data_IF_608768345110
#
_entry.id   IF_608768345110
#
_cell.length_a   1.000
_cell.length_b   1.000
_cell.length_c   1.000
_cell.angle_alpha   90.00
_cell.angle_beta   90.00
_cell.angle_gamma   90.00
#
_symmetry.space_group_name_H-M   'P 1'
#
loop_
_entity.id
_entity.type
_entity.pdbx_description
1 polymer ?
#
# COMPACT_ATOMS: atom_id res chain seq x y z
N UNK A 1 2.98 5.62 22.29
CA UNK A 1 2.66 4.37 21.93
C UNK A 1 3.59 4.05 21.20
N UNK A 2 3.64 2.53 21.07
CA UNK A 2 4.55 2.44 19.88
C UNK A 2 4.83 2.59 18.62
N UNK A 3 5.63 2.23 17.36
CA UNK A 3 5.82 2.81 16.80
C UNK A 3 5.80 1.75 14.98
N UNK A 4 5.98 0.38 15.73
CA UNK A 4 6.02 -1.11 14.76
C UNK A 4 5.66 -1.90 15.86
N UNK A 5 5.24 -3.05 14.71
CA UNK A 5 5.06 -4.07 15.87
C UNK A 5 5.60 -5.10 14.48
N UNK A 6 5.90 -6.70 15.29
CA UNK A 6 6.60 -7.59 14.41
C UNK A 6 5.65 -8.89 15.24
N UNK A 7 4.94 -9.26 14.06
CA UNK A 7 3.73 -10.28 14.27
C UNK A 7 4.41 -11.12 13.91
N UNK A 8 4.51 -12.56 14.70
CA UNK A 8 5.34 -13.89 14.38
C UNK A 8 6.28 -14.14 13.36
N UNK A 9 7.22 -13.34 14.19
CA UNK A 9 8.61 -13.05 13.32
C UNK A 9 8.60 -12.91 11.77
N UNK A 10 7.51 -12.64 11.09
CA UNK A 10 7.56 -12.35 9.84
C UNK A 10 6.38 -11.57 9.12
N UNK A 11 6.13 -10.49 9.94
CA UNK A 11 5.17 -9.32 9.27
C UNK A 11 5.65 -7.91 10.34
N UNK A 12 6.02 -7.21 9.87
CA UNK A 12 6.21 -6.28 10.15
C UNK A 12 5.14 -4.92 9.96
N UNK A 13 4.63 -4.41 11.11
CA UNK A 13 3.66 -3.46 10.73
C UNK A 13 4.09 -1.70 11.35
N UNK A 14 3.83 -0.94 10.44
CA UNK A 14 3.72 0.72 11.03
C UNK A 14 2.72 1.38 9.84
N UNK A 15 2.50 2.70 10.79
CA UNK A 15 1.41 3.11 10.15
C UNK A 15 1.62 3.64 8.69
N UNK A 16 3.24 4.70 8.70
CA UNK A 16 3.72 5.46 7.38
C UNK A 16 4.32 4.22 6.76
N UNK A 17 5.62 4.34 6.63
CA UNK A 17 6.20 2.99 5.87
C UNK A 17 7.59 2.58 5.98
N UNK A 18 8.44 2.03 5.21
CA UNK A 18 9.88 2.11 5.55
C UNK A 18 10.79 2.97 5.18
N UNK A 19 12.46 2.93 5.40
CA UNK A 19 12.78 4.20 5.79
C UNK A 19 14.43 3.77 5.59
N UNK A 20 14.76 4.63 4.37
CA UNK A 20 16.37 4.44 4.41
C UNK A 20 17.66 3.94 5.55
N UNK A 21 16.61 4.18 6.82
CA UNK A 21 17.49 4.42 8.04
C UNK A 21 17.03 3.05 8.63
N UNK A 22 16.39 2.01 7.72
CA UNK A 22 15.67 0.03 8.32
C UNK A 22 17.06 -0.69 7.73
N UNK A 23 18.13 -0.48 8.55
CA UNK A 23 19.22 -1.24 8.06
C UNK A 23 19.32 -2.98 8.56
N UNK A 24 18.94 -2.63 10.06
CA UNK A 24 18.76 -3.47 10.88
C UNK A 24 18.08 -3.68 11.93
N UNK A 25 17.59 -4.71 12.72
CA UNK A 25 16.80 -4.13 13.79
C UNK A 25 17.40 -3.52 14.90
N UNK A 26 18.32 -3.00 15.01
CA UNK A 26 18.91 -2.36 16.24
C UNK A 26 18.68 -0.58 15.97
N UNK A 27 18.24 -0.57 14.64
CA UNK A 27 17.40 0.73 14.04
C UNK A 27 16.21 1.27 15.18
N UNK A 28 15.64 0.64 15.29
CA UNK A 28 14.49 1.00 16.16
C UNK A 28 14.72 1.29 17.27
N UNK A 29 15.78 1.18 18.37
CA UNK A 29 16.40 1.08 19.34
C UNK A 29 17.01 2.35 19.64
N UNK A 30 17.52 3.25 18.48
CA UNK A 30 17.68 4.21 17.93
C UNK A 30 16.51 5.69 18.42
N UNK A 31 15.33 5.18 18.78
CA UNK A 31 14.03 5.85 18.91
C UNK A 31 14.28 5.86 20.07
N UNK A 32 14.47 7.07 21.18
CA UNK A 32 14.66 7.10 22.54
C UNK A 32 13.05 7.94 22.79
N UNK A 33 12.15 7.31 23.18
CA UNK A 33 11.02 7.69 24.50
C UNK A 33 10.98 8.00 25.85
N UNK A 34 10.13 9.31 26.02
CA UNK A 34 9.10 9.70 25.15
C UNK A 34 9.66 10.58 23.77
N UNK A 35 8.99 10.55 23.12
CA UNK A 35 8.91 11.51 21.86
C UNK A 35 8.29 12.66 22.16
N UNK A 36 9.06 13.75 22.24
CA UNK A 36 8.37 14.95 22.01
C UNK A 36 7.29 15.00 21.00
N UNK A 37 8.38 15.22 19.53
CA UNK A 37 7.68 15.72 18.65
C UNK A 37 8.48 13.91 17.69
N UNK A 38 7.53 13.94 16.58
CA UNK A 38 7.91 12.59 15.75
C UNK A 38 8.91 13.42 14.98
N UNK A 39 9.03 14.47 14.35
CA UNK A 39 10.61 15.15 13.81
C UNK A 39 11.49 15.00 14.44
N UNK A 40 11.90 14.70 15.76
CA UNK A 40 12.75 14.92 16.34
C UNK A 40 13.74 12.98 16.30
N UNK A 41 13.34 12.12 15.90
CA UNK A 41 13.75 11.00 15.19
C UNK A 41 13.21 10.92 13.52
N UNK A 42 14.47 11.07 12.74
CA UNK A 42 14.36 11.02 11.25
C UNK A 42 13.35 9.51 10.91
N UNK A 43 13.81 8.39 11.56
CA UNK A 43 13.68 7.31 11.56
C UNK A 43 11.72 6.93 12.03
N UNK A 44 11.60 7.53 13.15
CA UNK A 44 10.16 7.75 13.63
C UNK A 44 9.20 8.77 12.94
N UNK A 45 9.80 9.67 12.19
CA UNK A 45 9.12 10.25 11.12
C UNK A 45 8.54 9.22 9.95
N UNK A 46 9.69 9.04 9.67
CA UNK A 46 9.45 7.88 8.47
C UNK A 46 8.39 7.05 8.39
N UNK A 47 8.54 6.12 10.12
CA UNK A 47 7.80 5.57 10.32
C UNK A 47 6.14 5.94 10.44
N UNK A 48 6.10 6.74 10.17
CA UNK A 48 4.44 7.39 10.49
C UNK A 48 3.84 8.08 9.02
N UNK A 49 4.92 8.11 8.87
CA UNK A 49 4.64 9.24 6.55
C UNK A 49 5.08 9.75 5.59
N UNK A 50 6.10 8.14 5.89
CA UNK A 50 6.56 7.46 4.04
C UNK A 50 4.82 7.11 3.41
N UNK A 51 5.26 7.16 2.14
CA UNK A 51 4.51 6.59 1.33
C UNK A 51 4.93 5.70 -0.03
N UNK A 52 4.51 4.62 -0.27
CA UNK A 52 4.64 3.86 -1.63
C UNK A 52 4.36 4.74 -2.60
N UNK A 53 5.46 4.83 -3.65
CA UNK A 53 5.41 5.67 -4.69
C UNK A 53 4.29 4.99 -5.77
N UNK A 54 3.51 6.23 -6.18
CA UNK A 54 2.01 5.89 -7.24
C UNK A 54 2.77 4.95 -8.21
N UNK A 55 1.73 3.85 -8.50
CA UNK A 55 2.15 3.21 -9.46
C UNK A 55 2.52 3.26 -10.54
N UNK A 56 1.92 4.86 -11.15
CA UNK A 56 2.42 5.36 -12.72
C UNK A 56 3.23 6.26 -12.51
N UNK A 57 4.49 6.32 -11.56
CA UNK A 57 5.23 7.30 -11.72
C UNK A 57 6.53 5.99 -12.18
N UNK A 58 7.32 7.15 -12.97
CA UNK A 58 8.70 6.61 -12.76
C UNK A 58 9.20 5.84 -12.08
N UNK A 59 9.60 6.02 -10.82
CA UNK A 59 9.97 5.55 -9.66
C UNK A 59 9.23 4.57 -9.33
N UNK A 60 7.95 4.18 -9.22
CA UNK A 60 7.57 2.94 -9.23
C UNK A 60 7.95 1.70 -10.56
N UNK A 61 8.03 2.46 -11.69
CA UNK A 61 8.49 1.72 -12.94
C UNK A 61 10.00 1.10 -12.84
N UNK A 62 10.63 1.96 -11.76
CA UNK A 62 12.11 1.34 -11.86
C UNK A 62 12.52 0.16 -11.33
N UNK A 63 13.17 -0.58 -11.70
CA UNK A 63 13.92 -1.83 -11.09
C UNK A 63 14.69 -1.99 -9.93
N UNK A 64 15.44 -0.53 -9.86
CA UNK A 64 16.51 -0.17 -9.09
C UNK A 64 15.46 0.32 -7.29
N UNK A 65 16.13 0.27 -6.07
CA UNK A 65 15.05 1.19 -5.19
C UNK A 65 15.13 2.47 -5.43
N UNK A 66 14.16 2.97 -5.46
CA UNK A 66 13.97 4.16 -5.73
C UNK A 66 13.32 5.02 -3.96
N UNK A 67 13.99 5.82 -3.51
CA UNK A 67 13.34 7.04 -2.35
C UNK A 67 13.52 8.59 -3.23
N UNK A 68 12.12 9.08 -3.18
CA UNK A 68 11.62 10.23 -3.06
C UNK A 68 11.36 11.32 -2.35
N UNK A 69 11.35 13.03 -2.48
CA UNK A 69 10.50 13.39 -1.74
C UNK A 69 9.18 13.19 -1.72
N UNK A 70 8.85 13.15 -0.43
CA UNK A 70 6.89 13.01 -0.51
C UNK A 70 6.67 14.35 -0.67
N UNK A 71 6.35 14.54 -1.73
CA UNK A 71 5.63 16.34 -2.30
C UNK A 71 4.45 15.95 -1.82
N UNK A 72 3.51 15.28 -1.66
CA UNK A 72 2.55 15.43 -1.17
C UNK A 72 1.82 15.44 0.45
N UNK A 73 3.15 15.33 1.13
CA UNK A 73 3.02 15.31 2.87
C UNK A 73 3.97 16.37 2.72
N UNK A 74 4.88 17.07 2.45
CA UNK A 74 5.94 17.83 2.45
C UNK A 74 7.04 17.13 3.39
N UNK A 75 7.01 16.17 3.61
CA UNK A 75 8.10 15.49 4.92
C UNK A 75 8.36 14.07 4.42
N UNK A 76 8.99 13.56 4.90
CA UNK A 76 9.54 12.21 4.59
C UNK A 76 9.97 11.70 2.95
N UNK A 77 9.64 10.28 2.75
CA UNK A 77 10.33 9.84 1.23
C UNK A 77 8.66 9.17 0.72
N UNK A 78 8.89 8.70 -0.54
CA UNK A 78 8.18 7.72 -0.94
C UNK A 78 9.22 7.28 -1.36
N UNK A 79 8.49 5.43 -1.18
CA UNK A 79 9.49 4.41 -1.71
C UNK A 79 8.82 3.18 -3.16
N UNK A 80 9.69 2.85 -3.65
CA UNK A 80 9.01 1.58 -4.44
C UNK A 80 8.80 0.40 -4.31
N UNK A 81 8.76 -0.53 -5.29
CA UNK A 81 8.55 -2.05 -4.82
C UNK A 81 9.70 -2.43 -4.48
N UNK A 82 10.94 -2.19 -4.85
CA UNK A 82 12.62 -2.81 -4.40
C UNK A 82 12.70 -2.16 -3.67
N UNK A 83 12.54 -1.12 -2.85
CA UNK A 83 12.74 -0.68 -1.44
C UNK A 83 12.20 -1.96 -0.73
N UNK A 84 10.50 -2.27 -1.07
CA UNK A 84 9.84 -3.23 0.06
C UNK A 84 10.78 -4.58 -0.15
N UNK A 85 10.96 -5.04 -1.62
CA UNK A 85 12.10 -6.02 -1.33
C UNK A 85 12.99 -5.84 -0.95
N UNK A 86 14.07 -5.55 -0.67
CA UNK A 86 14.92 -5.08 -0.06
C UNK A 86 14.75 -5.55 1.46
N UNK A 87 14.15 -4.20 1.77
CA UNK A 87 13.19 -4.63 3.73
C UNK A 87 13.15 -5.77 4.23
N UNK A 88 11.83 -6.73 2.90
CA UNK A 88 11.61 -8.10 3.54
C UNK A 88 13.31 -8.66 3.83
N UNK A 89 13.48 -9.34 2.37
CA UNK A 89 14.88 -9.39 2.68
C UNK A 89 16.00 -9.35 3.71
N UNK A 90 16.24 -8.32 4.06
CA UNK A 90 17.38 -7.39 5.30
C UNK A 90 16.74 -8.17 6.50
N UNK A 91 15.37 -7.63 6.50
CA UNK A 91 14.65 -8.42 8.00
C UNK A 91 14.15 -10.11 8.20
N UNK A 92 14.29 -10.72 6.89
CA UNK A 92 14.00 -11.76 6.45
C UNK A 92 12.27 -12.19 7.02
N UNK A 93 11.52 -11.25 6.70
CA UNK A 93 10.30 -11.16 6.80
C UNK A 93 9.75 -11.33 5.92
N UNK A 94 8.09 -11.28 5.56
CA UNK A 94 7.26 -12.12 4.44
C UNK A 94 6.31 -10.88 3.58
N UNK A 95 6.34 -10.02 4.94
CA UNK A 95 4.93 -8.44 4.22
C UNK A 95 4.87 -7.76 5.23
N UNK A 96 5.05 -6.82 4.82
CA UNK A 96 5.04 -5.02 5.41
C UNK A 96 3.19 -5.25 5.13
N UNK A 97 2.61 -4.42 6.30
CA UNK A 97 1.10 -3.73 6.37
C UNK A 97 1.34 -2.79 7.21
N UNK A 98 0.64 -1.65 6.97
CA UNK A 98 0.80 0.21 6.74
C UNK A 98 -0.29 0.48 6.38
N UNK A 99 -0.74 1.54 6.76
CA UNK A 99 -2.38 2.40 6.65
C UNK A 99 -1.96 3.32 6.22
N UNK A 100 -2.16 4.33 6.58
CA UNK A 100 -2.08 6.41 5.99
C UNK A 100 -2.75 6.92 4.72
N UNK A 101 -2.85 5.63 4.33
CA UNK A 101 -3.30 6.29 2.57
C UNK A 101 -5.11 5.28 2.82
N UNK A 102 -5.63 6.37 2.09
CA UNK A 102 -7.02 5.93 1.74
C UNK A 102 -7.16 5.37 0.96
N UNK A 103 -7.79 3.80 0.96
CA UNK A 103 -7.27 2.91 -0.09
C UNK A 103 -9.11 2.84 -0.69
N UNK A 104 -9.63 2.44 -1.85
CA UNK A 104 -11.27 2.57 -2.45
C UNK A 104 -11.58 1.18 -1.77
N UNK A 105 -11.33 -0.05 -1.55
CA UNK A 105 -11.79 -1.45 -1.04
C UNK A 105 -11.10 -1.20 0.12
N UNK A 106 -10.24 -0.58 0.95
CA UNK A 106 -10.45 -0.53 2.17
C UNK A 106 -8.98 -1.48 2.02
N UNK A 107 -8.74 -2.16 1.41
CA UNK A 107 -6.87 -2.60 1.03
C UNK A 107 -6.55 -2.80 -0.16
N UNK A 108 -5.04 -2.46 -0.08
CA UNK A 108 -4.90 -2.83 -1.53
C UNK A 108 -3.22 -3.86 -1.46
N UNK A 109 -3.02 -4.73 -1.87
CA UNK A 109 -1.63 -5.05 -2.09
C UNK A 109 -0.70 -4.55 -3.31
N UNK A 110 0.30 -4.34 -2.96
CA UNK A 110 1.15 -4.05 -3.76
C UNK A 110 2.67 -4.39 -3.54
N UNK A 111 3.63 -4.19 -4.65
CA UNK A 111 5.14 -5.05 -4.37
C UNK A 111 5.15 -6.46 -4.34
N UNK A 112 4.44 -7.28 -5.12
CA UNK A 112 4.28 -8.51 -5.64
C UNK A 112 3.65 -9.36 -4.40
N UNK A 113 2.50 -8.73 -3.46
CA UNK A 113 2.33 -9.10 -2.45
C UNK A 113 2.72 -9.08 -0.88
N UNK A 114 4.37 -8.09 -0.87
CA UNK A 114 4.70 -8.22 0.09
C UNK A 114 4.63 -6.58 1.37
N UNK A 115 3.33 -5.72 0.07
CA UNK A 115 3.06 -4.61 0.98
C UNK A 115 1.65 -4.61 0.77
N UNK A 116 1.06 -4.53 1.79
CA UNK A 116 -0.54 -4.51 2.44
C UNK A 116 -0.67 -2.74 3.16
N UNK A 117 -1.42 -2.26 2.47
CA UNK A 117 -2.14 -0.93 2.76
C UNK A 117 -4.01 -1.54 3.08
N UNK A 118 -3.96 -1.03 4.36
CA UNK A 118 -5.34 -1.26 5.10
C UNK A 118 -5.89 0.43 5.34
N UNK A 119 -7.27 0.49 5.43
CA UNK A 119 -7.84 1.67 5.67
C UNK A 119 -9.05 1.31 6.12
N UNK A 120 -9.14 1.43 7.94
CA UNK A 120 -10.34 1.10 8.26
C UNK A 120 -11.56 2.06 8.49
N UNK A 121 -11.44 3.10 7.62
CA UNK A 121 -12.58 3.79 7.73
C UNK A 121 -13.17 3.94 6.40
N UNK A 122 -14.48 3.33 6.78
CA UNK A 122 -15.63 3.44 5.28
C UNK A 122 -15.65 4.78 5.07
N UNK A 123 -16.28 5.04 4.37
CA UNK A 123 -16.84 6.41 3.74
C UNK A 123 -16.04 7.61 4.16
N UNK A 124 -14.76 7.47 4.34
CA UNK A 124 -13.85 8.60 4.51
C UNK A 124 -14.20 10.07 4.20
N UNK A 125 -14.31 10.96 5.39
CA UNK A 125 -14.93 12.29 5.02
C UNK A 125 -16.45 12.61 4.73
N UNK A 126 -17.26 11.51 4.80
CA UNK A 126 -18.81 11.36 3.95
C UNK A 126 -18.71 12.16 2.54
N UNK A 127 -17.49 11.86 1.84
CA UNK A 127 -17.25 12.76 0.87
C UNK A 127 -16.55 11.05 -0.29
N UNK A 128 -15.68 10.12 0.63
CA UNK A 128 -15.57 8.48 -0.51
C UNK A 128 -16.71 8.13 -0.50
N UNK A 129 -16.97 7.20 -1.05
CA UNK A 129 -17.50 5.60 -1.41
C UNK A 129 -16.71 4.98 -1.36
N UNK A 130 -15.63 5.16 -0.51
CA UNK A 130 -14.54 4.27 -0.09
C UNK A 130 -15.08 2.87 1.18
N UNK A 131 -14.56 1.49 0.77
CA UNK A 131 -14.96 0.81 2.24
C UNK A 131 -13.63 0.91 2.98
N UNK A 132 -14.16 0.28 4.23
CA UNK A 132 -13.18 0.07 5.12
C UNK A 132 -12.80 -1.43 5.57
N UNK A 133 -11.63 -1.79 5.44
CA UNK A 133 -10.75 -3.11 5.96
C UNK A 133 -10.15 -3.26 6.97
N UNK A 134 -9.92 -4.69 7.76
CA UNK A 134 -9.37 -4.84 8.91
C UNK A 134 -8.29 -6.17 8.44
N UNK A 135 -7.35 -6.16 9.01
CA UNK A 135 -6.53 -7.21 9.28
C UNK A 135 -6.76 -8.53 10.58
N UNK A 136 -7.20 -9.86 9.79
CA UNK A 136 -7.20 -10.70 10.77
C UNK A 136 -6.03 -11.82 10.87
N UNK A 137 -5.29 -11.64 11.68
CA UNK A 137 -3.93 -12.97 12.17
C UNK A 137 -4.49 -13.52 13.41
N UNK A 138 -4.39 -14.99 13.17
CA UNK A 138 -5.15 -16.10 13.77
C UNK A 138 -3.19 -16.52 14.37
N UNK A 139 -3.34 -17.22 15.58
CA UNK A 139 -2.54 -18.11 16.30
C UNK A 139 -1.76 -18.58 15.31
N UNK A 140 -2.53 -19.71 14.79
CA UNK A 140 -2.16 -20.86 13.58
C UNK A 140 -1.02 -20.21 12.41
N UNK A 141 -0.95 -18.84 12.55
CA UNK A 141 -0.93 -17.48 11.32
C UNK A 141 -1.30 -18.02 9.97
N UNK A 142 -2.62 -18.13 10.00
CA UNK A 142 -3.54 -18.03 9.02
C UNK A 142 -4.06 -16.39 9.07
N UNK A 143 -3.74 -15.54 8.05
CA UNK A 143 -4.12 -14.44 7.42
C UNK A 143 -5.35 -14.46 7.21
N UNK A 144 -6.33 -12.99 6.92
CA UNK A 144 -7.59 -12.87 6.83
C UNK A 144 -7.76 -11.43 6.54
N UNK A 145 -8.72 -10.95 5.63
CA UNK A 145 -8.65 -9.59 5.53
C UNK A 145 -10.73 -9.36 5.73
N UNK A 146 -10.48 -8.81 6.02
CA UNK A 146 -12.25 -8.27 6.68
C UNK A 146 -12.95 -7.17 6.25
N UNK A 147 -13.73 -6.79 4.96
CA UNK A 147 -13.96 -5.58 4.36
C UNK A 147 -15.36 -5.34 4.83
N UNK A 148 -15.46 -3.89 5.27
CA UNK A 148 -17.02 -3.36 5.89
C UNK A 148 -17.84 -3.22 4.70
N UNK A 149 -18.59 -3.37 5.23
CA UNK A 149 -19.85 -2.62 4.28
C UNK A 149 -19.71 -1.02 4.51
N UNK A 150 -20.57 -0.47 2.84
CA UNK A 150 -21.17 0.99 2.77
C UNK A 150 -22.19 0.65 3.87
N UNK A 151 -22.32 0.72 5.05
CA UNK A 151 -23.40 1.46 5.38
C UNK A 151 -23.53 3.08 5.91
N UNK A 152 -24.91 3.65 5.59
CA UNK A 152 -25.49 4.81 5.96
C UNK A 152 -25.56 4.79 7.32
N UNK A 153 -25.48 5.56 8.38
CA UNK A 153 -25.44 5.72 9.98
C UNK A 153 -26.71 4.17 9.70
N UNK A 154 -26.66 3.18 10.23
CA UNK A 154 -27.39 2.52 11.58
C UNK A 154 -26.76 1.94 12.06
N UNK A 155 -27.69 1.70 13.54
CA UNK A 155 -27.24 1.08 14.54
C UNK A 155 -26.48 -0.74 14.15
N UNK A 156 -25.48 -0.64 14.02
CA UNK A 156 -24.80 -2.29 14.03
C UNK A 156 -23.97 -2.52 12.85
N UNK A 157 -23.19 -1.67 12.55
CA UNK A 157 -21.94 -1.57 11.36
C UNK A 157 -21.26 -3.01 11.24
N UNK A 158 -20.98 -4.21 12.41
CA UNK A 158 -20.15 -5.02 12.18
C UNK A 158 -21.03 -6.35 11.89
N UNK A 159 -22.28 -6.54 11.42
CA UNK A 159 -22.77 -7.84 11.38
C UNK A 159 -22.30 -8.81 10.26
N UNK A 160 -22.00 -7.72 9.16
CA UNK A 160 -21.68 -8.14 7.76
C UNK A 160 -20.34 -8.52 7.54
N UNK A 161 -20.02 -9.76 7.62
CA UNK A 161 -18.62 -10.20 7.73
C UNK A 161 -18.59 -10.54 6.18
N UNK A 162 -18.20 -9.91 4.98
CA UNK A 162 -18.21 -10.50 3.50
C UNK A 162 -16.04 -10.34 3.57
N UNK A 163 -16.35 -11.97 3.31
CA UNK A 163 -14.97 -12.25 2.41
C UNK A 163 -13.88 -13.15 3.62
N UNK A 164 -13.37 -14.37 3.96
CA UNK A 164 -12.26 -14.78 4.29
C UNK A 164 -11.47 -14.74 2.76
N UNK A 165 -10.03 -14.34 3.32
CA UNK A 165 -9.01 -14.02 2.18
C UNK A 165 -9.05 -14.99 1.10
N UNK A 166 -9.86 -16.12 1.02
CA UNK A 166 -9.55 -17.22 0.45
C UNK A 166 -10.53 -17.04 -0.68
N UNK A 167 -11.48 -16.37 -1.10
CA UNK A 167 -12.63 -15.60 -1.69
C UNK A 167 -12.13 -14.20 -2.68
N UNK A 168 -10.98 -13.82 -2.23
CA UNK A 168 -10.57 -12.43 -3.10
C UNK A 168 -10.14 -13.32 -4.36
N UNK A 169 -10.88 -12.86 -5.46
CA UNK A 169 -10.32 -13.27 -7.09
C UNK A 169 -9.44 -11.87 -7.11
N UNK A 170 -8.19 -12.58 -7.58
CA UNK A 170 -7.04 -11.84 -7.94
C UNK A 170 -8.17 -10.65 -9.33
N UNK A 171 -8.99 -9.46 -8.82
CA UNK A 171 -9.29 -8.71 -9.95
C UNK A 171 -8.91 -7.13 -10.07
N UNK A 172 -7.93 -7.00 -8.90
CA UNK A 172 -7.05 -5.50 -9.25
C UNK A 172 -6.31 -5.52 -9.92
N UNK A 173 -5.77 -6.69 -10.45
CA UNK A 173 -4.71 -6.71 -11.43
C UNK A 173 -5.14 -6.75 -12.89
N UNK A 174 -5.99 -7.54 -12.97
CA UNK A 174 -6.41 -7.85 -14.02
C UNK A 174 -7.19 -6.33 -14.90
N UNK A 175 -7.80 -5.38 -14.25
CA UNK A 175 -8.77 -4.70 -14.73
C UNK A 175 -7.82 -3.83 -15.44
N UNK A 176 -6.64 -3.10 -14.84
CA UNK A 176 -5.89 -1.97 -15.40
C UNK A 176 -4.83 -2.58 -16.56
N UNK A 177 -4.69 -4.12 -16.93
CA UNK A 177 -4.28 -4.87 -17.98
C UNK A 177 -5.08 -4.42 -19.53
N UNK A 178 -6.00 -4.74 -19.01
CA UNK A 178 -7.18 -5.27 -20.01
C UNK A 178 -7.15 -3.63 -20.73
N UNK A 179 -7.69 -3.15 -20.41
CA UNK A 179 -8.06 -1.80 -20.52
C UNK A 179 -6.76 -1.00 -21.25
N UNK A 180 -5.89 -0.61 -20.74
CA UNK A 180 -4.61 -0.29 -21.54
C UNK A 180 -4.04 -1.03 -23.00
N UNK A 181 -3.93 -2.20 -22.94
CA UNK A 181 -3.99 -3.27 -23.95
C UNK A 181 -4.84 -2.78 -25.18
N UNK A 182 -5.95 -2.62 -24.40
CA UNK A 182 -7.25 -2.12 -25.87
C UNK A 182 -7.13 -1.34 -26.07
N UNK A 183 -6.50 0.23 -25.60
CA UNK A 183 -6.65 1.43 -25.29
C UNK A 183 -5.47 1.27 -27.02
N UNK A 184 -4.23 0.68 -26.21
CA UNK A 184 -3.20 0.43 -27.06
C UNK A 184 -3.49 0.02 -28.63
N UNK A 185 -4.04 -0.73 -28.89
CA UNK A 185 -5.03 -1.87 -29.69
C UNK A 185 -5.54 -0.95 -30.53
N UNK A 186 -6.37 -0.16 -30.11
CA UNK A 186 -7.46 0.68 -30.46
C UNK A 186 -6.47 2.18 -31.66
N UNK A 187 -5.67 2.62 -30.61
CA UNK A 187 -4.84 3.51 -30.89
C UNK A 187 -3.91 3.21 -32.23
N UNK A 188 -3.38 1.87 -32.38
CA UNK A 188 -2.64 1.18 -33.38
C UNK A 188 -3.31 1.10 -34.39
N UNK A 189 -4.51 0.63 -34.69
CA UNK A 189 -5.89 -0.11 -35.30
C UNK A 189 -6.08 1.61 -36.55
N UNK A 190 -6.21 2.78 -35.49
CA UNK A 190 -6.25 3.97 -35.78
C UNK A 190 -5.07 4.46 -36.73
N UNK A 191 -3.91 4.82 -36.81
CA UNK A 191 -2.69 5.14 -36.99
C UNK A 191 -2.46 4.08 -38.36
N UNK A 192 -2.79 3.04 -38.29
CA UNK A 192 -2.49 2.42 -39.81
C UNK A 192 -3.49 2.63 -40.47
N UNK A 193 -4.88 2.58 -40.41
CA UNK A 193 -5.69 3.60 -41.45
C UNK A 193 -5.58 5.38 -42.05
N UNK A 194 -4.84 5.99 -41.33
CA UNK A 194 -4.52 7.13 -41.67
C UNK A 194 -3.33 7.38 -42.19
N UNK A 195 -2.60 6.12 -42.22
CA UNK A 195 -1.29 6.03 -42.96
C UNK A 195 -1.42 5.81 -44.37
N UNK A 196 -2.84 4.85 -44.91
CA UNK A 196 -3.20 4.33 -46.35
C UNK A 196 -3.52 5.88 -46.95
N UNK A 197 -4.46 6.65 -46.29
CA UNK A 197 -5.34 7.63 -47.29
C UNK A 197 -4.40 8.65 -47.68
N UNK A 198 -3.30 8.81 -47.22
CA UNK A 198 -2.24 9.81 -47.71
C UNK A 198 -1.27 9.55 -48.73
N UNK A 199 -1.62 8.30 -49.46
CA UNK A 199 -0.76 7.86 -50.68
C UNK A 199 -1.97 7.92 -51.63
N UNK A 200 -2.47 8.80 -52.44
CA UNK A 200 -3.28 8.75 -53.57
C UNK A 200 -3.09 10.46 -54.05
#
# INVERSE_FOLDING_TARGET
MPLACLIGGKILTMHGGISTKLENWKNFETIQRPLVEVSDNALAQDLIWEDPAADESLDALSREPKWSKNALRGLSCTFNSQCVDDVCKTFKIKLIIRAHQMIPDGFQFTANKKLLTIFSAPRYMNENDNRGAIVRIREDGKFGIIVFNKTMGGKNPLNEELTRADYIPNVSAKKKSDTVVNDIKTALQTAFFDSKSSQK
#
